data_IF_245354200672
#
_entry.id   IF_245354200672
#
_cell.length_a   1.000
_cell.length_b   1.000
_cell.length_c   1.000
_cell.angle_alpha   90.00
_cell.angle_beta   90.00
_cell.angle_gamma   90.00
#
_symmetry.space_group_name_H-M   'P 1'
#
loop_
_entity.id
_entity.type
_entity.pdbx_description
1 polymer ?
#
# COMPACT_ATOMS: atom_id res chain seq x y z
N UNK A 1 -5.57 14.23 -5.37
CA UNK A 1 -5.14 13.00 -4.53
C UNK A 1 -4.52 12.14 -5.49
N UNK A 2 -3.28 11.65 -5.09
CA UNK A 2 -2.15 10.33 -5.88
C UNK A 2 -2.61 9.01 -6.13
N UNK A 3 -2.20 8.41 -7.06
CA UNK A 3 -3.15 7.20 -7.60
C UNK A 3 -3.08 6.71 -5.97
N UNK A 4 -2.15 6.25 -5.23
CA UNK A 4 -2.09 5.19 -4.13
C UNK A 4 -2.80 5.81 -2.73
N UNK A 5 -2.85 7.66 -2.75
CA UNK A 5 -4.14 7.66 -1.76
C UNK A 5 -5.78 7.33 -2.23
N UNK A 6 -5.73 7.29 -3.61
CA UNK A 6 -7.26 7.21 -4.00
C UNK A 6 -7.40 5.57 -3.94
N UNK A 7 -5.88 4.22 -4.06
CA UNK A 7 -5.83 2.94 -3.66
C UNK A 7 -6.29 2.83 -2.62
N UNK A 8 -5.44 3.37 -1.68
CA UNK A 8 -5.50 3.10 -0.36
C UNK A 8 -6.94 3.37 0.29
N UNK A 9 -7.77 4.88 -0.39
CA UNK A 9 -8.92 4.91 0.49
C UNK A 9 -9.73 4.19 0.08
N UNK A 10 -9.91 3.00 -1.08
CA UNK A 10 -10.83 2.16 -1.58
C UNK A 10 -10.58 1.26 -0.78
N UNK A 11 -9.22 0.68 -0.87
CA UNK A 11 -9.23 -0.67 -0.17
C UNK A 11 -9.28 -0.94 1.07
N UNK A 12 -9.40 0.88 2.46
CA UNK A 12 -9.37 0.61 3.77
C UNK A 12 -11.14 1.03 3.90
N UNK A 13 -11.91 1.40 2.92
CA UNK A 13 -13.04 1.98 3.08
C UNK A 13 -14.13 1.04 3.32
N UNK A 14 -15.12 0.85 3.14
CA UNK A 14 -16.58 -0.02 3.30
C UNK A 14 -16.61 -0.81 2.15
N UNK A 15 -16.17 -0.76 1.54
CA UNK A 15 -16.06 -1.83 0.00
C UNK A 15 -14.28 -1.52 -0.66
N UNK A 16 -14.19 -2.71 0.11
CA UNK A 16 -12.24 -2.96 -0.01
C UNK A 16 -12.27 -3.24 -1.87
N UNK A 17 -13.07 -4.36 -2.22
CA UNK A 17 -13.17 -5.00 -3.70
C UNK A 17 -13.17 -3.40 -4.33
N UNK A 18 -13.68 -2.69 -4.18
CA UNK A 18 -13.78 -1.37 -5.30
C UNK A 18 -12.33 -0.39 -5.83
N UNK A 19 -11.33 -1.10 -4.95
CA UNK A 19 -10.21 -1.08 -5.30
C UNK A 19 -9.75 -1.55 -6.34
N UNK A 20 -10.33 -2.98 -6.84
CA UNK A 20 -10.01 -3.69 -8.16
C UNK A 20 -10.44 -2.87 -9.62
N UNK A 21 -10.93 -1.67 -9.09
CA UNK A 21 -11.17 -0.84 -10.21
C UNK A 21 -9.93 -0.07 -10.80
N UNK A 22 -8.83 -0.23 -10.07
CA UNK A 22 -7.55 0.77 -10.11
C UNK A 22 -6.86 -0.68 -10.76
N UNK A 23 -7.22 -1.79 -10.45
CA UNK A 23 -6.05 -2.86 -11.17
C UNK A 23 -5.97 -3.27 -12.39
N UNK A 24 -5.25 -3.09 -13.25
CA UNK A 24 -5.52 -3.62 -14.61
C UNK A 24 -5.67 -5.84 -14.52
N UNK A 25 -6.17 -6.11 -15.44
CA UNK A 25 -7.07 -7.44 -15.50
C UNK A 25 -5.50 -8.40 -15.74
N UNK A 26 -3.91 -8.05 -16.25
CA UNK A 26 -3.16 -8.59 -16.50
C UNK A 26 -1.70 -8.08 -15.37
N UNK A 27 -2.44 -7.10 -14.23
CA UNK A 27 -1.62 -7.07 -13.51
C UNK A 27 -0.94 -8.34 -12.17
N UNK A 28 0.56 -7.63 -12.19
CA UNK A 28 1.29 -8.41 -11.62
C UNK A 28 1.65 -7.84 -10.52
N UNK A 29 1.89 -8.71 -8.77
CA UNK A 29 2.04 -8.01 -7.56
C UNK A 29 3.19 -8.74 -7.22
N UNK A 30 3.39 -8.31 -6.14
CA UNK A 30 4.03 -8.60 -4.68
C UNK A 30 4.20 -7.41 -3.91
N UNK A 31 3.71 -8.32 -2.77
CA UNK A 31 3.53 -7.79 -1.55
C UNK A 31 4.77 -8.64 -0.58
N UNK A 32 5.42 -8.13 0.12
CA UNK A 32 6.46 -8.30 1.06
C UNK A 32 5.88 -7.69 2.65
N UNK A 33 6.41 -8.58 3.43
CA UNK A 33 6.22 -7.68 4.55
C UNK A 33 6.99 -8.48 5.93
N UNK A 34 7.95 -7.88 6.72
CA UNK A 34 8.21 -8.60 7.43
C UNK A 34 7.31 -8.47 9.10
N UNK A 35 7.21 -9.36 9.53
CA UNK A 35 6.09 -9.13 11.01
C UNK A 35 6.93 -9.58 11.88
N UNK A 36 7.24 -9.03 13.32
CA UNK A 36 7.71 -9.42 14.02
C UNK A 36 9.05 -9.95 14.51
N UNK A 37 9.65 -10.02 15.57
CA UNK A 37 11.18 -10.46 15.82
C UNK A 37 11.88 -11.57 14.85
N UNK A 38 11.17 -12.27 14.32
CA UNK A 38 11.93 -13.62 13.55
C UNK A 38 12.51 -13.52 12.83
N UNK A 39 12.52 -12.51 12.11
CA UNK A 39 13.13 -11.60 10.73
C UNK A 39 13.00 -12.33 9.45
N UNK A 40 11.76 -12.64 9.49
CA UNK A 40 11.44 -13.68 8.51
C UNK A 40 10.33 -12.95 7.79
N UNK A 41 9.96 -12.80 6.37
CA UNK A 41 9.48 -11.58 5.93
C UNK A 41 8.61 -12.98 4.83
N UNK A 42 7.10 -12.58 4.53
CA UNK A 42 6.51 -13.04 4.08
C UNK A 42 6.24 -12.67 2.72
N UNK A 43 6.16 -13.28 1.44
CA UNK A 43 5.76 -12.61 0.31
C UNK A 43 4.69 -13.14 -0.46
N UNK A 44 3.75 -12.23 -0.76
CA UNK A 44 2.37 -13.00 -1.88
C UNK A 44 2.67 -12.27 -3.29
N UNK A 45 2.51 -12.81 -4.40
CA UNK A 45 2.70 -12.58 -6.00
C UNK A 45 1.35 -13.61 -6.45
N UNK A 46 1.14 -12.52 -7.23
CA UNK A 46 0.48 -13.31 -8.32
C UNK A 46 -0.23 -12.29 -9.35
N UNK A 47 -1.29 -12.83 -9.87
CA UNK A 47 -2.33 -11.53 -10.48
C UNK A 47 -3.39 -11.25 -9.65
N UNK A 48 -4.04 -10.41 -10.62
CA UNK A 48 -5.56 -9.67 -10.05
C UNK A 48 -6.35 -11.03 -9.00
N UNK A 49 -6.99 -11.85 -9.70
CA UNK A 49 -7.21 -12.88 -8.77
C UNK A 49 -6.76 -13.33 -7.34
N UNK A 50 -4.98 -13.30 -7.23
CA UNK A 50 -4.49 -13.45 -5.78
C UNK A 50 -4.52 -12.18 -5.32
N UNK A 51 -4.73 -10.92 -6.13
CA UNK A 51 -4.81 -10.06 -5.43
C UNK A 51 -6.25 -9.67 -4.51
N UNK A 52 -7.44 -10.34 -5.46
CA UNK A 52 -8.33 -10.16 -4.69
C UNK A 52 -8.74 -11.27 -3.42
N UNK A 53 -8.19 -12.58 -3.51
CA UNK A 53 -7.84 -13.48 -2.43
C UNK A 53 -7.30 -12.73 -1.53
N UNK A 54 -6.32 -11.90 -1.65
CA UNK A 54 -5.31 -11.49 -0.26
C UNK A 54 -6.42 -10.48 0.39
N UNK A 55 -7.46 -9.55 -0.43
CA UNK A 55 -8.37 -8.74 -0.17
C UNK A 55 -9.63 -9.25 0.81
N UNK A 56 -9.77 -10.57 0.33
CA UNK A 56 -10.76 -11.16 0.68
C UNK A 56 -10.57 -11.86 2.59
N UNK A 57 -9.07 -12.11 2.17
CA UNK A 57 -8.48 -13.06 3.82
C UNK A 57 -8.49 -11.96 4.69
N UNK A 58 -9.20 -10.28 4.81
CA UNK A 58 -9.17 -9.74 5.71
C UNK A 58 -7.82 -9.41 6.69
N UNK A 59 -7.22 -9.57 6.32
CA UNK A 59 -5.81 -9.11 7.30
C UNK A 59 -5.87 -7.71 7.43
N UNK A 60 -6.47 -6.93 7.02
CA UNK A 60 -6.59 -5.60 7.07
C UNK A 60 -7.47 -4.84 8.04
N UNK A 61 -8.28 -5.46 8.73
CA UNK A 61 -9.12 -5.35 10.00
C UNK A 61 -8.50 -4.73 11.33
N UNK A 62 -8.84 -3.48 11.54
CA UNK A 62 -8.64 -2.60 12.41
C UNK A 62 -7.59 -1.87 12.30
N UNK A 63 -7.04 -1.49 10.93
CA UNK A 63 -5.93 -0.72 10.78
C UNK A 63 -5.72 -0.16 8.81
N UNK A 64 -5.30 1.23 8.70
CA UNK A 64 -5.42 1.40 7.82
C UNK A 64 -4.71 2.09 6.87
N UNK A 65 -3.98 2.34 5.80
CA UNK A 65 -2.89 3.18 5.15
C UNK A 65 -3.07 4.49 5.37
N UNK A 66 -1.75 5.48 5.24
CA UNK A 66 -1.73 6.67 5.66
C UNK A 66 -0.57 7.25 4.58
N UNK A 67 -0.62 7.91 3.85
CA UNK A 67 0.20 8.12 2.51
C UNK A 67 1.15 9.54 3.42
N UNK A 68 1.78 9.18 3.49
CA UNK A 68 3.44 10.41 3.56
C UNK A 68 3.66 11.36 3.15
N UNK A 69 4.06 10.49 1.93
CA UNK A 69 4.44 11.10 0.45
C UNK A 69 4.33 10.45 -0.68
N UNK A 70 3.99 11.21 -1.43
CA UNK A 70 3.88 10.42 -2.81
C UNK A 70 4.34 10.76 -4.19
N UNK A 71 4.60 10.45 -5.13
CA UNK A 71 5.36 11.14 -6.29
C UNK A 71 5.24 10.71 -7.60
N UNK A 72 5.02 10.89 -8.61
CA UNK A 72 4.84 9.71 -10.14
C UNK A 72 6.61 10.51 -11.15
N UNK A 73 6.60 9.64 -11.63
CA UNK A 73 7.86 9.79 -12.12
C UNK A 73 7.25 9.23 -13.66
N UNK A 74 6.84 9.31 -14.99
CA UNK A 74 6.76 8.74 -16.08
C UNK A 74 5.17 8.08 -15.96
N UNK A 75 5.15 7.08 -16.20
CA UNK A 75 3.91 5.76 -15.78
C UNK A 75 4.02 4.93 -14.38
N UNK A 76 4.74 5.36 -13.28
CA UNK A 76 5.15 5.14 -12.05
C UNK A 76 4.94 6.27 -11.49
N UNK A 77 4.38 5.45 -10.28
CA UNK A 77 3.86 6.06 -8.85
C UNK A 77 4.59 5.37 -7.30
N UNK A 78 4.73 6.39 -6.82
CA UNK A 78 5.46 5.80 -5.50
C UNK A 78 4.60 6.45 -4.34
N UNK A 79 4.71 5.58 -3.26
CA UNK A 79 4.17 6.12 -2.40
C UNK A 79 5.33 5.26 -1.24
N UNK A 80 5.35 6.42 0.03
CA UNK A 80 6.07 6.67 1.53
C UNK A 80 5.09 6.68 2.61
N UNK A 81 4.62 5.12 3.50
CA UNK A 81 3.72 5.80 4.26
C UNK A 81 3.42 4.64 5.27
N UNK A 82 2.50 4.91 6.43
CA UNK A 82 2.77 4.46 7.30
C UNK A 82 1.08 3.03 7.66
N UNK A 83 1.29 2.21 8.25
CA UNK A 83 0.12 1.26 8.38
C UNK A 83 -0.23 2.08 9.97
N UNK A 84 -1.48 2.20 10.12
CA UNK A 84 -1.75 2.70 11.40
C UNK A 84 -3.11 1.97 12.21
N UNK A 85 -3.10 2.18 13.36
CA UNK A 85 -4.53 1.35 14.39
C UNK A 85 -5.66 2.32 13.71
N UNK A 86 -6.78 2.48 14.23
CA UNK A 86 -7.84 3.26 14.02
C UNK A 86 -7.74 4.75 15.53
N UNK A 87 -6.47 4.48 16.34
CA UNK A 87 -6.29 4.91 17.49
C UNK A 87 -5.41 5.59 16.92
N UNK A 88 -4.74 5.91 15.78
CA UNK A 88 -3.61 6.77 15.18
C UNK A 88 -2.22 6.28 15.64
N UNK A 89 -1.81 4.77 16.11
CA UNK A 89 -0.77 4.35 16.44
C UNK A 89 0.00 3.54 15.28
N UNK A 90 0.82 4.05 14.78
CA UNK A 90 1.46 3.21 13.47
C UNK A 90 2.12 1.76 13.72
N UNK A 91 1.67 1.25 13.04
CA UNK A 91 1.79 -0.68 13.12
C UNK A 91 2.96 -0.36 12.40
N UNK A 92 3.67 -0.16 11.22
CA UNK A 92 4.25 -0.19 10.53
C UNK A 92 4.58 0.53 9.40
N UNK A 93 5.60 0.68 8.64
CA UNK A 93 5.75 1.74 7.12
C UNK A 93 5.76 0.72 6.21
N UNK A 94 5.48 1.71 5.27
CA UNK A 94 5.33 0.62 3.82
C UNK A 94 5.95 1.35 2.95
N UNK A 95 6.46 1.13 1.79
CA UNK A 95 7.38 1.65 0.28
C UNK A 95 6.00 0.93 -0.73
N UNK A 96 5.53 1.63 -1.53
CA UNK A 96 4.39 1.35 -2.75
C UNK A 96 5.33 1.78 -4.14
N UNK A 97 5.47 1.10 -4.98
CA UNK A 97 5.60 1.29 -6.60
C UNK A 97 4.28 0.64 -7.28
N UNK A 98 3.80 1.52 -8.21
CA UNK A 98 3.06 0.77 -9.04
C UNK A 98 3.25 1.56 -10.58
N UNK A 99 3.22 0.93 -11.48
CA UNK A 99 3.69 1.64 -13.01
C UNK A 99 1.80 0.81 -13.66
N UNK A 100 1.25 2.22 -14.17
CA UNK A 100 -0.42 2.40 -14.37
C UNK A 100 0.16 2.38 -16.00
N UNK A 101 -1.26 1.59 -16.49
CA UNK A 101 -1.53 1.71 -18.06
C UNK A 101 -2.14 2.95 -18.83
N UNK A 102 -2.41 3.22 -19.81
CA UNK A 102 -2.92 4.46 -20.13
C UNK A 102 -4.33 4.56 -19.40
N UNK A 103 -5.38 3.75 -19.39
CA UNK A 103 -5.70 3.94 -18.54
C UNK A 103 -6.14 4.24 -16.99
N UNK A 104 -4.88 4.11 -16.53
CA UNK A 104 -4.82 4.42 -15.60
C UNK A 104 -4.56 3.24 -14.03
N UNK A 105 -4.80 1.82 -14.96
CA UNK A 105 -5.07 0.98 -13.78
C UNK A 105 -3.38 0.84 -13.68
N UNK A 106 -3.22 -0.10 -12.12
CA UNK A 106 -1.86 -0.63 -12.12
C UNK A 106 -1.49 -1.69 -12.75
N UNK A 107 -0.65 -2.01 -13.63
CA UNK A 107 -0.47 -3.19 -14.40
C UNK A 107 1.14 -4.11 -13.58
N UNK A 108 1.41 -3.22 -12.42
CA UNK A 108 2.67 -3.59 -11.82
C UNK A 108 2.80 -3.08 -10.30
N UNK A 109 2.86 -4.00 -9.59
CA UNK A 109 2.44 -3.42 -8.19
C UNK A 109 3.46 -4.11 -7.04
N UNK A 110 4.13 -3.48 -6.59
CA UNK A 110 5.12 -3.91 -5.25
C UNK A 110 5.13 -3.02 -4.50
N UNK A 111 4.72 -3.55 -2.89
CA UNK A 111 5.04 -2.86 -1.60
C UNK A 111 5.48 -3.95 -0.58
N UNK A 112 6.33 -3.30 -0.24
CA UNK A 112 7.00 -3.45 0.90
C UNK A 112 6.78 -2.96 2.58
N UNK A 113 6.74 -3.76 3.73
CA UNK A 113 6.52 -2.75 4.74
C UNK A 113 7.14 -3.55 5.72
N UNK A 114 7.91 -2.63 6.85
CA UNK A 114 8.88 -3.12 7.84
C UNK A 114 8.06 -2.22 9.62
N UNK A 115 7.94 -2.77 10.58
CA UNK A 115 7.58 -2.08 11.82
C UNK A 115 9.25 -1.49 12.39
N UNK A 116 9.96 -1.87 11.83
CA UNK A 116 11.25 -1.66 12.45
C UNK A 116 11.82 -0.13 12.36
N UNK A 117 11.41 0.55 11.18
CA UNK A 117 11.92 2.25 10.95
C UNK A 117 10.67 2.53 10.99
N UNK A 118 10.72 3.89 11.05
CA UNK A 118 9.47 5.10 11.31
C UNK A 118 10.71 6.46 10.29
N UNK A 119 9.83 7.09 9.46
CA UNK A 119 9.85 8.38 8.75
C UNK A 119 9.22 9.33 9.79
N UNK A 120 10.12 10.08 10.31
CA UNK A 120 10.10 11.37 10.54
C UNK A 120 10.01 12.33 9.57
N UNK A 121 8.71 12.46 9.14
CA UNK A 121 8.59 13.18 7.97
C UNK A 121 8.02 14.76 8.47
N UNK A 122 6.54 14.56 9.72
CA UNK A 122 5.98 15.32 9.65
C UNK A 122 6.85 16.52 10.77
N UNK A 123 7.55 16.31 11.46
CA UNK A 123 8.29 16.88 12.56
C UNK A 123 9.31 17.80 12.00
N UNK A 124 9.57 17.40 10.48
CA UNK A 124 9.92 18.96 9.89
C UNK A 124 9.40 20.27 9.46
N UNK A 125 7.94 19.64 9.31
CA UNK A 125 7.47 20.92 8.93
C UNK A 125 6.62 21.00 9.75
N UNK A 126 6.76 21.04 11.48
CA UNK A 126 6.48 21.76 12.97
C UNK A 126 7.45 22.51 13.00
N UNK A 127 8.91 22.03 13.21
CA UNK A 127 9.94 22.43 13.50
C UNK A 127 10.30 23.45 12.54
N UNK A 128 9.29 23.88 11.29
CA UNK A 128 9.47 25.49 10.44
C UNK A 128 8.65 26.52 10.63
#
# INVERSE_FOLDING_TARGET
MTFFERYFAALDGPDPHSSLDLVAADVAFSIQWAAGDDRKSRQFTGGREELRGFIDAGDMDGWAHHVLHGGTEGDVEFALGETRTDDGERIGTFLAVAQLDRDGRMVRYMVARSPAIAFDTGARVDAG
#
